data_IF_552713185695
#
_entry.id   IF_552713185695
#
_cell.length_a   1.000
_cell.length_b   1.000
_cell.length_c   1.000
_cell.angle_alpha   90.00
_cell.angle_beta   90.00
_cell.angle_gamma   90.00
#
_symmetry.space_group_name_H-M   'P 1'
#
loop_
_entity.id
_entity.type
_entity.pdbx_description
1 polymer ?
#
# COMPACT_ATOMS: atom_id res chain seq x y z
N UNK A 1 -0.08 12.10 32.46
CA UNK A 1 0.79 10.73 32.80
C UNK A 1 2.12 11.78 32.56
N UNK A 2 3.37 11.76 33.38
CA UNK A 2 4.39 12.78 32.86
C UNK A 2 5.62 11.41 32.42
N UNK A 3 6.17 12.11 31.56
CA UNK A 3 7.22 11.31 30.78
C UNK A 3 8.33 11.64 30.83
N UNK A 4 9.48 11.09 31.71
CA UNK A 4 10.66 11.72 32.16
C UNK A 4 11.88 10.92 31.12
N UNK A 5 10.96 9.23 30.72
CA UNK A 5 12.30 8.55 30.38
C UNK A 5 11.26 7.92 29.63
N UNK A 6 11.83 7.12 28.42
CA UNK A 6 10.94 6.21 27.73
C UNK A 6 10.70 5.08 28.55
N UNK A 7 9.88 4.06 28.02
CA UNK A 7 9.01 3.27 28.47
C UNK A 7 9.91 1.93 28.45
N UNK A 8 10.07 1.34 29.17
CA UNK A 8 11.15 0.18 29.23
C UNK A 8 11.10 -1.04 28.52
N UNK A 9 9.57 -0.96 27.97
CA UNK A 9 9.53 -2.15 26.84
C UNK A 9 9.37 -1.45 25.41
N UNK A 10 8.99 -0.21 25.49
CA UNK A 10 9.45 0.74 23.98
C UNK A 10 11.17 0.72 24.04
N UNK A 11 12.12 0.91 24.85
CA UNK A 11 13.63 0.65 24.50
C UNK A 11 14.08 -0.67 24.90
N UNK A 12 13.59 -1.44 25.01
CA UNK A 12 14.18 -2.79 24.74
C UNK A 12 13.88 -3.02 23.52
N UNK A 13 12.47 -2.81 23.03
CA UNK A 13 12.40 -2.89 21.39
C UNK A 13 13.58 -2.32 20.42
N UNK A 14 13.66 -1.10 20.81
CA UNK A 14 14.50 0.14 19.87
C UNK A 14 15.83 -0.91 20.10
N UNK A 15 16.49 -1.21 21.20
CA UNK A 15 17.54 -2.07 21.51
C UNK A 15 17.88 -3.29 20.53
N UNK A 16 16.39 -4.24 20.80
CA UNK A 16 16.40 -5.23 19.71
C UNK A 16 16.69 -4.71 18.03
N UNK A 17 15.93 -4.07 17.93
CA UNK A 17 16.02 -3.25 16.53
C UNK A 17 17.39 -2.76 16.13
N UNK A 18 18.27 -1.96 16.82
CA UNK A 18 19.46 -1.88 16.84
C UNK A 18 20.39 -2.88 16.70
N UNK A 19 20.34 -3.93 17.58
CA UNK A 19 21.13 -5.20 17.46
C UNK A 19 20.95 -5.78 15.74
N UNK A 20 19.55 -5.95 15.76
CA UNK A 20 19.28 -6.46 13.82
C UNK A 20 19.89 -5.54 13.44
N UNK A 21 20.00 -4.43 13.53
CA UNK A 21 20.56 -3.58 12.55
C UNK A 21 22.16 -3.73 12.65
N UNK A 22 22.80 -3.88 13.64
CA UNK A 22 24.47 -4.31 13.38
C UNK A 22 25.10 -5.78 13.23
N UNK A 23 23.49 -6.64 13.32
CA UNK A 23 23.97 -7.76 12.66
C UNK A 23 23.84 -7.74 11.09
N UNK A 24 23.78 -7.19 10.57
CA UNK A 24 23.75 -7.04 9.19
C UNK A 24 24.66 -5.82 8.33
N UNK A 25 24.40 -4.85 9.65
CA UNK A 25 25.75 -3.58 9.02
C UNK A 25 26.40 -2.75 10.30
N UNK A 26 27.52 -3.55 10.69
CA UNK A 26 28.20 -3.78 12.13
C UNK A 26 28.63 -2.31 12.23
N UNK A 27 28.35 -1.08 11.27
CA UNK A 27 29.13 -0.05 11.32
C UNK A 27 27.50 0.95 11.49
N UNK A 28 26.94 0.57 11.48
CA UNK A 28 25.76 1.67 10.83
C UNK A 28 24.31 1.35 12.40
N UNK A 29 25.01 1.17 13.21
CA UNK A 29 23.85 1.21 14.75
C UNK A 29 24.04 2.30 15.20
N UNK A 30 23.12 2.17 15.98
CA UNK A 30 22.71 4.26 16.56
C UNK A 30 23.18 4.01 17.58
N UNK A 31 23.99 5.19 17.93
CA UNK A 31 24.29 5.88 19.65
C UNK A 31 23.44 5.39 20.65
N UNK A 32 23.97 5.41 21.97
CA UNK A 32 22.93 5.43 22.82
C UNK A 32 21.67 6.36 22.96
N UNK A 33 22.59 7.83 22.70
CA UNK A 33 21.53 8.98 22.56
C UNK A 33 20.60 8.55 21.40
N UNK A 34 20.93 8.40 20.42
CA UNK A 34 19.80 8.33 19.21
C UNK A 34 19.07 6.78 19.25
N UNK A 35 19.47 5.75 20.35
CA UNK A 35 18.55 4.90 20.68
C UNK A 35 17.31 5.76 22.19
N UNK A 36 18.01 6.23 23.20
CA UNK A 36 17.22 6.94 23.90
C UNK A 36 16.26 8.01 23.87
N UNK A 37 16.64 8.62 21.88
CA UNK A 37 15.95 9.93 22.01
C UNK A 37 14.61 8.89 21.28
N UNK A 38 14.85 8.35 20.30
CA UNK A 38 14.24 7.29 19.43
C UNK A 38 13.18 6.42 20.12
N UNK A 39 13.29 5.97 21.51
CA UNK A 39 12.85 5.14 22.26
C UNK A 39 11.75 6.44 23.09
N UNK A 40 12.21 7.66 23.57
CA UNK A 40 11.34 8.69 23.78
C UNK A 40 10.07 8.74 22.76
N UNK A 41 10.53 8.96 21.34
CA UNK A 41 9.86 9.67 20.60
C UNK A 41 8.77 8.82 20.17
N UNK A 42 9.25 7.17 20.34
CA UNK A 42 8.05 6.25 20.23
C UNK A 42 7.07 6.30 21.37
N UNK A 43 7.47 6.65 22.93
CA UNK A 43 6.90 6.52 24.01
C UNK A 43 5.74 7.27 23.89
N UNK A 44 6.25 8.89 23.35
CA UNK A 44 5.67 9.88 23.37
C UNK A 44 4.18 9.77 21.98
N UNK A 45 4.80 9.24 21.33
CA UNK A 45 3.49 9.00 20.26
C UNK A 45 2.71 8.43 20.84
N UNK A 46 2.79 6.91 21.65
CA UNK A 46 2.17 5.85 22.51
C UNK A 46 1.18 7.02 23.26
N UNK A 47 2.03 7.42 23.90
CA UNK A 47 1.01 8.36 25.19
C UNK A 47 0.68 9.54 24.88
N UNK A 48 0.61 10.15 23.86
CA UNK A 48 -0.32 11.42 23.06
C UNK A 48 -1.23 11.19 21.53
N UNK A 49 -0.93 10.19 21.26
CA UNK A 49 -1.68 9.52 20.12
C UNK A 49 -1.15 10.70 18.74
N UNK A 50 0.31 11.61 18.63
CA UNK A 50 0.41 12.43 17.99
C UNK A 50 1.66 12.23 17.70
N UNK A 51 2.14 12.51 16.54
CA UNK A 51 3.62 12.94 16.04
C UNK A 51 3.95 14.65 16.31
N UNK A 52 4.05 14.96 17.34
CA UNK A 52 4.25 16.59 17.68
C UNK A 52 4.88 17.07 18.88
N UNK A 53 6.44 17.71 17.98
CA UNK A 53 7.28 17.86 19.33
C UNK A 53 6.66 18.66 20.40
N UNK A 54 5.81 19.78 20.03
CA UNK A 54 5.12 20.79 21.00
C UNK A 54 5.04 19.47 22.29
N UNK A 55 3.77 18.84 21.76
CA UNK A 55 3.21 17.82 22.60
C UNK A 55 4.23 16.66 23.39
N UNK A 56 5.31 16.36 22.41
CA UNK A 56 6.25 15.85 23.83
C UNK A 56 7.21 16.77 24.28
N UNK A 57 7.08 17.73 24.01
CA UNK A 57 7.68 18.90 25.11
C UNK A 57 7.68 18.67 26.70
N UNK A 58 5.64 19.18 26.15
CA UNK A 58 4.94 19.43 26.93
C UNK A 58 4.64 18.08 28.03
N UNK A 59 4.37 16.54 27.41
CA UNK A 59 4.26 15.33 28.11
C UNK A 59 5.32 15.47 28.86
N UNK A 60 6.63 15.82 28.97
CA UNK A 60 8.10 15.62 29.26
C UNK A 60 8.17 17.08 30.49
N UNK A 61 7.21 17.42 30.56
CA UNK A 61 7.68 18.90 31.70
C UNK A 61 8.82 19.52 31.22
N UNK A 62 8.96 19.82 29.94
CA UNK A 62 10.16 20.39 28.90
C UNK A 62 11.39 19.72 29.51
N UNK A 63 11.57 18.90 29.95
CA UNK A 63 12.75 17.88 29.58
C UNK A 63 13.53 17.94 28.60
N UNK A 64 12.65 18.14 27.57
CA UNK A 64 12.85 17.89 26.43
C UNK A 64 12.26 18.75 25.34
N UNK A 65 13.07 19.73 25.27
CA UNK A 65 13.09 21.21 24.66
C UNK A 65 12.19 20.41 23.15
N UNK A 66 11.11 21.40 23.00
CA UNK A 66 11.43 20.90 21.20
C UNK A 66 11.95 21.10 19.78
N UNK A 67 12.95 21.94 20.38
CA UNK A 67 14.00 22.61 19.46
C UNK A 67 15.05 21.30 19.43
N UNK A 68 15.44 20.67 20.44
CA UNK A 68 16.38 19.56 20.96
C UNK A 68 15.58 18.44 20.13
N UNK A 69 14.72 17.97 20.70
CA UNK A 69 13.74 16.99 19.54
C UNK A 69 13.72 17.16 18.17
N UNK A 70 13.70 18.11 17.55
CA UNK A 70 13.39 18.36 16.25
C UNK A 70 15.09 18.57 15.55
N UNK A 71 15.86 18.99 16.24
CA UNK A 71 17.75 18.80 16.18
C UNK A 71 18.05 17.42 15.84
N UNK A 72 17.42 17.05 16.60
CA UNK A 72 17.67 15.21 16.94
C UNK A 72 17.35 14.74 15.33
N UNK A 73 16.46 14.91 15.35
CA UNK A 73 15.22 14.80 14.11
C UNK A 73 16.06 14.66 12.62
N UNK A 74 16.41 15.99 12.60
CA UNK A 74 17.15 16.40 11.25
C UNK A 74 18.30 16.46 11.06
N UNK A 75 19.56 16.35 11.89
CA UNK A 75 20.97 16.72 12.46
C UNK A 75 21.43 15.12 12.34
N UNK A 76 21.06 14.27 13.53
CA UNK A 76 21.66 13.12 13.62
C UNK A 76 21.33 12.18 12.56
N UNK A 77 22.10 11.10 12.97
CA UNK A 77 22.94 10.03 11.36
C UNK A 77 21.95 8.68 12.00
N UNK A 78 20.82 9.24 12.13
CA UNK A 78 19.86 7.47 12.59
C UNK A 78 20.09 7.05 11.26
N UNK A 79 19.83 5.30 11.12
CA UNK A 79 19.87 4.80 9.93
C UNK A 79 18.75 4.49 9.82
N UNK A 80 17.81 5.71 9.48
CA UNK A 80 16.47 5.53 8.42
C UNK A 80 15.87 4.91 8.18
N UNK A 81 16.77 4.37 6.73
CA UNK A 81 16.71 3.38 5.57
C UNK A 81 16.65 1.81 6.46
N UNK A 82 17.20 1.64 7.41
CA UNK A 82 17.50 -0.17 8.04
C UNK A 82 16.31 0.09 8.93
N UNK A 83 15.72 1.38 9.84
CA UNK A 83 15.09 1.23 10.55
C UNK A 83 13.34 0.19 10.37
N UNK A 84 12.72 0.49 9.40
CA UNK A 84 11.72 -0.42 9.36
C UNK A 84 12.20 -2.13 8.81
N UNK A 85 12.84 -2.40 7.88
CA UNK A 85 13.72 -3.28 7.53
C UNK A 85 13.57 -4.40 8.81
N UNK A 86 14.51 -3.81 10.14
CA UNK A 86 15.22 -4.19 11.21
C UNK A 86 13.95 -4.15 12.16
N UNK A 87 12.66 -3.50 12.06
CA UNK A 87 11.88 -3.54 13.01
C UNK A 87 10.79 -4.39 12.23
N UNK A 88 10.46 -4.72 11.39
CA UNK A 88 9.55 -5.91 10.41
C UNK A 88 10.51 -7.36 10.96
N UNK A 89 11.70 -7.51 10.59
CA UNK A 89 12.35 -8.95 11.38
C UNK A 89 12.37 -9.06 12.53
N UNK A 90 12.68 -7.85 13.76
CA UNK A 90 12.07 -8.20 15.27
C UNK A 90 11.07 -8.59 15.50
N UNK A 91 9.50 -7.67 14.99
CA UNK A 91 8.20 -8.43 15.29
C UNK A 91 7.96 -9.75 14.68
N UNK A 92 8.39 -10.29 13.29
CA UNK A 92 8.60 -11.28 12.56
C UNK A 92 8.83 -12.76 13.37
N UNK A 93 10.67 -12.28 13.73
CA UNK A 93 11.19 -13.14 14.82
C UNK A 93 10.42 -13.50 16.69
N UNK A 94 10.13 -12.65 16.50
CA UNK A 94 9.34 -12.21 18.24
C UNK A 94 7.86 -13.09 18.43
N UNK A 95 7.54 -13.18 17.22
CA UNK A 95 6.20 -13.81 16.76
C UNK A 95 6.13 -15.17 16.35
N UNK A 96 7.23 -15.77 16.13
CA UNK A 96 7.24 -16.49 15.19
C UNK A 96 6.67 -16.94 13.73
N UNK A 97 6.74 -15.81 13.48
CA UNK A 97 6.08 -15.75 11.76
C UNK A 97 7.02 -16.19 10.63
N UNK A 98 6.73 -16.92 9.96
CA UNK A 98 7.26 -17.60 8.86
C UNK A 98 6.33 -17.46 7.37
N UNK A 99 5.31 -16.93 7.59
CA UNK A 99 4.74 -17.19 6.15
C UNK A 99 3.18 -16.13 6.76
N UNK A 100 3.21 -15.03 5.23
CA UNK A 100 1.85 -14.32 5.25
C UNK A 100 1.75 -14.23 4.07
N UNK A 101 0.29 -13.02 3.52
CA UNK A 101 -0.19 -12.67 2.36
C UNK A 101 0.59 -11.37 2.49
N UNK A 102 1.10 -10.46 1.11
CA UNK A 102 0.94 -9.77 1.18
C UNK A 102 0.10 -8.84 0.17
N UNK A 103 0.01 -7.22 0.68
CA UNK A 103 -1.34 -6.77 0.56
C UNK A 103 -0.12 -5.41 -0.34
N UNK A 104 -0.84 -4.85 -1.44
CA UNK A 104 -0.38 -3.74 -2.17
C UNK A 104 -1.94 -2.32 -2.32
N UNK A 105 -1.71 -1.48 -1.96
CA UNK A 105 -2.58 -0.54 -1.85
C UNK A 105 -2.07 0.84 -2.04
N UNK A 106 -2.45 1.74 -1.95
CA UNK A 106 -1.67 3.27 -2.39
C UNK A 106 -3.22 4.61 -1.50
N UNK A 107 -2.52 5.71 -0.60
CA UNK A 107 -3.53 6.56 -0.02
C UNK A 107 -2.72 7.28 -0.18
N UNK A 108 -3.54 8.35 -0.32
CA UNK A 108 -3.46 9.60 -0.58
C UNK A 108 -3.65 10.85 0.73
N UNK A 109 -2.31 11.73 0.67
CA UNK A 109 -2.35 12.20 2.11
C UNK A 109 -2.58 13.50 1.41
N UNK A 110 -3.31 14.46 2.06
CA UNK A 110 -3.82 16.07 1.71
C UNK A 110 -3.02 16.63 2.65
N UNK A 111 -2.35 17.88 1.80
CA UNK A 111 -1.45 18.81 3.01
C UNK A 111 -2.19 19.65 3.01
N UNK A 112 -1.69 21.19 3.33
CA UNK A 112 -2.14 22.32 3.94
C UNK A 112 -1.61 22.97 2.85
N UNK A 113 -2.44 23.95 2.37
CA UNK A 113 -1.75 24.95 1.14
C UNK A 113 -0.54 25.83 0.91
N UNK A 114 0.28 25.65 2.18
CA UNK A 114 1.44 26.60 2.53
C UNK A 114 2.13 25.04 2.49
N UNK A 115 2.31 24.01 2.25
CA UNK A 115 2.78 22.84 2.32
C UNK A 115 4.02 22.69 1.32
N UNK A 116 4.27 23.93 0.54
CA UNK A 116 5.12 24.11 -0.70
C UNK A 116 6.73 23.36 -1.00
N UNK A 117 7.08 23.46 0.63
CA UNK A 117 8.61 23.05 0.82
C UNK A 117 8.54 21.50 0.89
N UNK A 118 7.16 20.73 1.02
CA UNK A 118 7.50 18.97 1.39
C UNK A 118 7.84 18.49 -0.20
N UNK A 119 8.92 17.33 -0.25
CA UNK A 119 8.82 16.69 -1.31
C UNK A 119 7.93 16.00 -1.76
N UNK A 120 7.72 15.10 -3.45
CA UNK A 120 6.65 14.36 -3.63
C UNK A 120 5.19 15.35 -3.54
N UNK A 121 5.32 16.49 -3.22
CA UNK A 121 3.90 17.26 -3.49
C UNK A 121 3.45 17.56 -4.76
N UNK A 122 2.07 17.16 -4.63
CA UNK A 122 1.10 17.31 -6.45
C UNK A 122 -0.11 17.53 -5.57
N UNK A 123 -0.62 17.95 -7.10
CA UNK A 123 -2.56 18.16 -6.84
C UNK A 123 -2.82 16.96 -7.07
N UNK A 124 -3.58 16.92 -5.54
CA UNK A 124 -4.20 15.25 -6.15
C UNK A 124 -5.70 15.91 -6.10
N UNK A 125 -6.96 14.76 -7.02
CA UNK A 125 -8.19 15.13 -6.90
C UNK A 125 -8.78 14.98 -5.78
N UNK A 126 -9.22 15.60 -5.16
CA UNK A 126 -10.69 15.49 -3.64
C UNK A 126 -11.73 14.46 -4.01
N UNK A 127 -11.90 13.66 -3.34
CA UNK A 127 -13.05 12.94 -4.01
C UNK A 127 -14.21 13.72 -3.12
N UNK A 128 -14.08 14.11 -2.56
CA UNK A 128 -15.19 14.84 -1.80
C UNK A 128 -16.26 16.43 -2.46
N UNK A 129 -14.95 17.13 -2.54
CA UNK A 129 -15.37 18.13 -3.25
C UNK A 129 -15.20 18.11 -4.51
N UNK A 130 -15.04 17.57 -5.15
CA UNK A 130 -14.48 17.41 -6.88
C UNK A 130 -13.29 18.15 -7.38
N UNK A 131 -12.81 18.90 -6.13
CA UNK A 131 -11.40 19.94 -6.80
C UNK A 131 -10.04 19.04 -6.50
N UNK A 132 -9.00 20.07 -6.41
CA UNK A 132 -7.63 19.51 -6.25
C UNK A 132 -6.89 20.36 -5.28
N UNK A 133 -6.77 19.25 -4.39
CA UNK A 133 -5.95 19.76 -3.42
C UNK A 133 -4.16 19.27 -3.07
N UNK A 134 -3.35 20.17 -2.40
CA UNK A 134 -2.30 19.53 -2.82
C UNK A 134 -1.86 18.35 -1.42
N UNK A 135 -1.15 17.51 -1.92
CA UNK A 135 -0.89 16.40 -1.13
C UNK A 135 0.28 15.51 -1.52
N UNK A 136 0.34 14.06 -0.84
CA UNK A 136 1.43 12.99 -1.66
C UNK A 136 0.36 11.34 -1.94
N UNK A 137 0.90 10.95 -2.62
CA UNK A 137 0.24 9.61 -2.85
C UNK A 137 1.46 8.66 -2.37
N UNK A 138 0.99 7.36 -1.63
CA UNK A 138 2.23 6.29 -1.11
C UNK A 138 1.73 5.26 -1.55
N UNK A 139 2.33 4.94 -1.89
CA UNK A 139 2.30 2.62 -2.53
C UNK A 139 2.73 2.04 -1.03
N UNK A 140 1.95 1.47 -1.08
CA UNK A 140 1.69 0.59 0.80
C UNK A 140 2.04 -0.89 0.57
N UNK A 141 3.12 -1.85 1.41
CA UNK A 141 2.93 -3.16 0.75
C UNK A 141 3.00 -3.16 2.76
N UNK A 142 1.81 -4.27 3.11
CA UNK A 142 1.73 -4.74 4.43
C UNK A 142 1.61 -6.30 4.14
N UNK A 143 2.97 -6.94 5.11
CA UNK A 143 2.65 -8.58 5.75
C UNK A 143 1.53 -8.19 6.31
N UNK A 144 0.41 -9.09 5.65
CA UNK A 144 -0.83 -10.02 6.89
C UNK A 144 -0.68 -11.67 6.74
N UNK A 145 -1.12 -11.42 8.17
CA UNK A 145 -0.59 -12.89 9.03
C UNK A 145 -2.06 -13.17 9.61
N UNK A 146 -2.25 -14.29 10.14
CA UNK A 146 -3.31 -14.80 11.13
C UNK A 146 -3.06 -14.28 12.30
N UNK A 147 -1.43 -13.20 12.86
CA UNK A 147 -1.93 -13.04 14.51
C UNK A 147 -1.61 -11.54 13.94
N UNK A 148 -0.62 -10.80 12.97
CA UNK A 148 -0.39 -9.63 13.12
C UNK A 148 -0.92 -9.16 11.50
N UNK A 149 -1.21 -7.55 11.29
CA UNK A 149 -0.77 -7.01 10.04
C UNK A 149 0.43 -5.70 10.30
N UNK A 150 1.29 -6.15 9.44
CA UNK A 150 2.36 -5.29 9.36
C UNK A 150 2.76 -4.95 8.55
N UNK A 151 2.81 -3.28 8.28
CA UNK A 151 3.67 -2.41 7.17
C UNK A 151 4.64 -2.92 6.67
N UNK A 152 5.47 -3.54 5.85
CA UNK A 152 6.69 -4.14 5.25
C UNK A 152 7.30 -3.18 4.40
N UNK A 153 6.81 -1.78 3.58
CA UNK A 153 7.32 -1.37 2.71
C UNK A 153 6.51 -0.22 2.66
N UNK A 154 6.87 0.92 2.08
CA UNK A 154 6.22 1.92 1.25
C UNK A 154 7.44 2.99 0.25
N UNK A 155 6.12 3.96 0.02
CA UNK A 155 6.83 4.44 -1.02
C UNK A 155 6.22 5.84 -1.75
N UNK A 156 7.32 7.19 -1.79
CA UNK A 156 6.08 8.08 -2.13
C UNK A 156 6.15 8.11 -3.46
N UNK A 157 5.02 8.36 -4.39
CA UNK A 157 4.41 8.27 -5.97
C UNK A 157 5.00 10.04 -6.25
N UNK A 158 5.39 10.01 -7.20
CA UNK A 158 5.36 11.57 -7.86
C UNK A 158 5.04 11.05 -9.45
N UNK A 159 4.01 11.85 -10.05
CA UNK A 159 3.51 11.80 -11.26
C UNK A 159 4.91 12.57 -12.36
N UNK A 160 4.65 12.01 -13.36
CA UNK A 160 5.83 12.70 -14.18
C UNK A 160 5.30 14.00 -15.02
N UNK A 161 6.40 14.88 -14.61
CA UNK A 161 5.08 16.47 -15.10
C UNK A 161 4.85 16.51 -16.41
N UNK A 162 5.92 16.03 -17.73
CA UNK A 162 5.77 16.23 -18.64
C UNK A 162 4.52 15.00 -19.13
N UNK A 163 4.12 14.04 -18.80
CA UNK A 163 2.82 13.28 -19.02
C UNK A 163 1.94 13.64 -18.78
N UNK A 164 1.94 14.66 -17.36
CA UNK A 164 0.70 15.21 -16.59
C UNK A 164 0.40 16.47 -17.44
N UNK A 165 1.53 17.17 -18.10
CA UNK A 165 1.06 18.32 -18.92
C UNK A 165 0.24 17.64 -20.20
N UNK A 166 1.38 16.50 -20.94
CA UNK A 166 0.44 16.10 -21.80
C UNK A 166 -1.05 15.04 -21.50
N UNK A 167 -1.12 15.25 -20.52
CA UNK A 167 -2.92 15.20 -20.64
C UNK A 167 -3.65 16.08 -20.57
N UNK A 168 -3.40 16.94 -19.65
CA UNK A 168 -4.08 17.98 -19.42
C UNK A 168 -4.47 18.51 -21.21
N UNK A 169 -3.26 18.15 -21.63
CA UNK A 169 -3.74 19.33 -23.42
C UNK A 169 -4.33 18.26 -24.13
N UNK A 170 -4.10 16.98 -23.89
CA UNK A 170 -4.95 16.07 -25.00
C UNK A 170 -6.58 15.86 -24.29
N UNK A 171 -6.45 16.28 -22.95
CA UNK A 171 -8.41 16.67 -22.22
C UNK A 171 -8.50 17.58 -23.22
N UNK A 172 -7.62 18.54 -23.17
CA UNK A 172 -8.01 19.86 -23.58
C UNK A 172 -8.42 19.64 -25.23
N UNK A 173 -7.58 19.06 -26.25
CA UNK A 173 -7.79 19.09 -27.56
C UNK A 173 -8.96 18.10 -28.00
N UNK A 174 -9.21 17.21 -26.86
CA UNK A 174 -10.52 16.35 -26.94
C UNK A 174 -11.57 16.75 -26.97
N UNK A 175 -11.76 17.42 -26.14
CA UNK A 175 -13.32 18.64 -26.14
C UNK A 175 -13.07 19.54 -26.79
N UNK A 176 -12.57 19.95 -27.95
CA UNK A 176 -12.17 20.55 -29.12
C UNK A 176 -12.75 19.60 -29.45
N UNK A 177 -12.81 18.57 -30.18
CA UNK A 177 -12.94 17.44 -31.05
C UNK A 177 -12.00 17.67 -32.03
N UNK A 178 -11.01 17.90 -31.68
CA UNK A 178 -9.58 17.59 -32.85
C UNK A 178 -9.15 15.99 -32.72
N UNK A 179 -9.00 16.00 -34.41
CA UNK A 179 -8.94 14.54 -34.74
C UNK A 179 -7.48 14.03 -33.93
N UNK A 180 -7.38 12.67 -33.99
CA UNK A 180 -6.24 12.23 -32.91
C UNK A 180 -4.98 12.31 -33.81
N UNK A 181 -4.98 12.24 -34.94
CA UNK A 181 -4.08 12.57 -36.04
C UNK A 181 -3.92 13.32 -35.71
N UNK A 182 -3.89 14.50 -35.04
CA UNK A 182 -3.41 16.34 -35.16
C UNK A 182 -2.53 16.42 -33.80
N UNK A 183 -3.37 15.43 -32.71
CA UNK A 183 -2.98 15.57 -31.43
C UNK A 183 -1.57 15.51 -30.80
N UNK A 184 -0.88 16.32 -30.26
CA UNK A 184 0.68 15.58 -29.55
C UNK A 184 0.70 14.46 -29.32
N UNK A 185 2.16 13.20 -29.62
CA UNK A 185 2.16 11.65 -29.41
C UNK A 185 2.59 12.18 -28.01
N UNK A 186 1.73 10.63 -27.05
CA UNK A 186 1.89 10.28 -25.96
C UNK A 186 3.62 10.49 -25.50
N UNK A 187 3.93 11.25 -24.50
CA UNK A 187 5.70 11.04 -24.12
C UNK A 187 5.85 9.57 -23.55
N UNK A 188 7.19 9.08 -23.93
CA UNK A 188 8.23 8.37 -23.27
C UNK A 188 7.88 8.12 -21.90
N UNK A 189 7.71 6.85 -21.30
CA UNK A 189 8.03 6.96 -20.11
C UNK A 189 9.50 7.37 -19.22
N UNK A 190 9.07 8.13 -18.43
CA UNK A 190 10.42 8.87 -17.67
C UNK A 190 11.35 8.21 -16.75
N UNK A 191 12.49 7.45 -16.59
CA UNK A 191 12.93 6.93 -15.66
C UNK A 191 12.39 7.33 -14.18
N UNK A 192 12.80 8.77 -14.21
CA UNK A 192 12.50 9.28 -12.28
C UNK A 192 11.31 9.50 -12.09
N UNK A 193 10.02 9.16 -13.08
CA UNK A 193 9.12 9.03 -12.64
C UNK A 193 8.06 7.83 -12.77
N UNK A 194 8.34 6.57 -12.07
CA UNK A 194 8.30 5.21 -12.12
C UNK A 194 6.24 4.96 -12.10
N UNK A 195 5.97 4.46 -12.18
CA UNK A 195 3.95 4.25 -12.32
C UNK A 195 4.23 3.53 -10.70
N UNK A 196 3.12 3.56 -10.29
CA UNK A 196 2.84 3.06 -8.83
C UNK A 196 3.12 1.36 -9.16
N UNK A 197 2.57 1.02 -10.18
CA UNK A 197 2.93 -0.29 -10.63
C UNK A 197 4.21 -0.87 -10.45
N UNK A 198 5.18 -0.20 -11.20
CA UNK A 198 6.09 -0.12 -11.04
C UNK A 198 7.42 0.17 -9.44
N UNK A 199 6.26 1.04 -9.24
CA UNK A 199 6.72 1.02 -7.30
C UNK A 199 6.81 -0.12 -6.79
N UNK A 200 5.32 -0.47 -7.03
CA UNK A 200 4.68 -1.42 -6.22
C UNK A 200 5.74 -2.94 -6.10
N UNK A 201 6.26 -3.14 -8.02
CA UNK A 201 7.00 -4.04 -8.30
C UNK A 201 8.50 -3.94 -7.32
N UNK A 202 8.93 -2.70 -7.18
CA UNK A 202 10.44 -2.36 -6.52
C UNK A 202 9.74 -2.98 -4.99
N UNK A 203 8.76 -2.93 -4.38
CA UNK A 203 8.23 -2.81 -2.87
C UNK A 203 8.24 -4.51 -2.72
N UNK A 204 7.93 -5.27 -3.61
CA UNK A 204 7.96 -6.55 -3.92
C UNK A 204 9.33 -7.28 -4.17
N UNK A 205 10.27 -6.82 -4.68
CA UNK A 205 11.52 -6.95 -5.05
C UNK A 205 11.87 -7.05 -3.32
N UNK A 206 12.08 -5.58 -2.99
CA UNK A 206 12.80 -5.32 -1.83
C UNK A 206 12.30 -6.23 -0.18
N UNK A 207 10.78 -6.29 -0.53
CA UNK A 207 10.58 -7.20 1.04
C UNK A 207 11.07 -8.87 0.57
N UNK A 208 10.88 -9.11 -0.51
CA UNK A 208 11.76 -10.36 -0.81
C UNK A 208 13.20 -10.55 -0.46
N UNK A 209 14.01 -9.67 -1.36
CA UNK A 209 15.25 -9.17 -0.65
C UNK A 209 15.71 -9.39 0.91
N UNK A 210 14.63 -8.56 1.48
CA UNK A 210 15.20 -8.04 3.03
C UNK A 210 14.68 -9.33 3.94
N UNK A 211 13.12 -10.08 3.83
CA UNK A 211 13.01 -11.17 4.26
C UNK A 211 12.91 -12.44 3.03
N UNK A 212 13.73 -13.26 3.35
CA UNK A 212 13.91 -14.27 1.99
C UNK A 212 13.52 -15.68 2.96
N UNK A 213 13.44 -15.68 4.45
CA UNK A 213 12.91 -16.90 4.90
C UNK A 213 11.35 -16.71 5.26
N UNK A 214 10.74 -15.63 4.67
CA UNK A 214 9.32 -15.57 4.86
C UNK A 214 8.62 -15.99 3.34
N UNK A 215 7.63 -17.14 3.48
CA UNK A 215 7.05 -18.03 2.11
C UNK A 215 5.79 -17.02 1.93
N UNK A 216 5.69 -16.19 0.80
CA UNK A 216 4.71 -15.69 1.03
C UNK A 216 3.40 -16.33 0.29
N UNK A 217 2.21 -16.64 0.78
CA UNK A 217 1.03 -17.22 0.68
C UNK A 217 0.38 -16.91 -0.92
N UNK A 218 -0.12 -15.60 -1.14
CA UNK A 218 -0.39 -14.81 -1.88
C UNK A 218 -0.26 -13.62 -2.04
N UNK A 219 -0.49 -12.75 -3.10
CA UNK A 219 -0.50 -11.23 -3.09
C UNK A 219 -1.89 -10.76 -3.49
N UNK A 220 -2.69 -9.78 -2.98
CA UNK A 220 -3.80 -9.50 -3.00
C UNK A 220 -3.49 -7.47 -3.34
N UNK A 221 -4.40 -6.96 -4.17
CA UNK A 221 -4.03 -5.56 -4.49
C UNK A 221 -5.21 -4.84 -5.22
N UNK A 222 -5.54 -3.83 -5.40
CA UNK A 222 -6.79 -2.81 -5.83
C UNK A 222 -6.54 -3.50 -7.59
N UNK A 223 -7.60 -2.81 -7.89
CA UNK A 223 -8.07 -2.30 -9.28
C UNK A 223 -6.98 -1.58 -10.20
N UNK A 224 -6.18 -0.94 -9.52
CA UNK A 224 -4.82 -0.16 -10.09
C UNK A 224 -3.83 -1.11 -10.17
N UNK A 225 -3.67 -2.35 -9.85
CA UNK A 225 -2.39 -3.15 -10.17
C UNK A 225 -3.26 -4.51 -11.00
N UNK A 226 -4.42 -4.27 -11.39
CA UNK A 226 -5.13 -5.88 -11.91
C UNK A 226 -4.85 -5.52 -13.80
N UNK A 227 -3.61 -4.83 -13.85
CA UNK A 227 -3.25 -5.08 -15.43
C UNK A 227 -2.22 -6.59 -15.35
N UNK A 228 -2.47 -7.16 -16.71
CA UNK A 228 -1.62 -8.09 -16.82
C UNK A 228 -0.19 -8.36 -16.90
N UNK A 229 0.44 -7.43 -17.29
CA UNK A 229 1.91 -7.21 -16.36
C UNK A 229 2.60 -7.10 -15.45
N UNK A 230 1.44 -6.40 -14.30
CA UNK A 230 1.87 -6.36 -13.19
C UNK A 230 1.67 -7.96 -12.57
N UNK A 231 0.05 -8.50 -12.64
CA UNK A 231 -0.53 -9.55 -12.19
C UNK A 231 1.16 -10.59 -12.34
N UNK A 232 1.80 -10.90 -14.00
CA UNK A 232 2.41 -11.81 -14.33
C UNK A 232 4.19 -11.52 -13.55
N UNK A 233 4.18 -10.12 -13.44
CA UNK A 233 5.73 -9.78 -12.83
C UNK A 233 5.50 -10.35 -11.26
N UNK A 234 4.40 -10.18 -10.64
CA UNK A 234 4.51 -9.67 -9.18
C UNK A 234 4.49 -11.70 -9.33
N UNK A 235 3.58 -12.52 -9.74
CA UNK A 235 3.19 -13.33 -9.37
C UNK A 235 4.84 -14.56 -10.00
N UNK A 236 5.42 -14.07 -10.66
CA UNK A 236 6.87 -14.78 -11.12
C UNK A 236 7.88 -14.36 -10.03
N UNK A 237 7.93 -13.26 -9.51
CA UNK A 237 8.60 -12.69 -9.04
C UNK A 237 8.60 -13.62 -7.31
N UNK A 238 7.88 -14.52 -6.98
CA UNK A 238 7.20 -15.47 -5.82
C UNK A 238 7.38 -16.44 -6.61
N UNK A 239 7.32 -17.07 -7.83
CA UNK A 239 7.91 -18.57 -8.10
C UNK A 239 6.25 -18.99 -8.46
N UNK A 240 5.07 -18.34 -8.86
CA UNK A 240 4.22 -18.45 -9.32
C UNK A 240 2.99 -18.37 -8.28
N UNK A 241 3.41 -17.38 -7.15
CA UNK A 241 2.30 -16.99 -6.32
C UNK A 241 1.09 -16.67 -6.48
N UNK A 242 -0.17 -16.95 -5.94
CA UNK A 242 -1.08 -16.54 -6.49
C UNK A 242 -1.29 -15.11 -6.16
N UNK A 243 -1.70 -14.44 -7.67
CA UNK A 243 -2.07 -12.87 -7.41
C UNK A 243 -3.64 -12.29 -7.55
N UNK A 244 -4.06 -11.95 -6.59
CA UNK A 244 -5.35 -11.43 -6.73
C UNK A 244 -5.83 -10.29 -6.83
N UNK A 245 -6.33 -9.21 -7.73
CA UNK A 245 -6.63 -8.06 -8.02
C UNK A 245 -8.06 -8.12 -8.60
N UNK A 246 -8.48 -6.68 -8.85
CA UNK A 246 -9.76 -6.49 -9.28
C UNK A 246 -9.71 -5.91 -10.50
N UNK A 247 -10.70 -5.82 -11.73
CA UNK A 247 -10.97 -5.36 -13.41
C UNK A 247 -12.01 -5.04 -13.10
N UNK A 248 -12.42 -3.77 -13.98
CA UNK A 248 -13.35 -3.21 -14.46
C UNK A 248 -14.14 -3.46 -14.93
N UNK A 249 -15.91 -3.39 -14.92
CA UNK A 249 -16.66 -4.00 -14.76
C UNK A 249 -16.85 -3.97 -16.83
N UNK A 250 -16.09 -3.24 -17.57
CA UNK A 250 -16.29 -2.58 -18.98
C UNK A 250 -14.36 -3.27 -19.66
N UNK A 251 -14.36 -4.87 -18.80
CA UNK A 251 -13.10 -5.03 -19.23
C UNK A 251 -13.86 -6.41 -20.01
N UNK A 252 -13.19 -5.89 -21.51
CA UNK A 252 -13.11 -7.54 -22.48
C UNK A 252 -12.72 -8.66 -22.22
N UNK A 253 -13.23 -9.66 -22.28
CA UNK A 253 -13.13 -11.20 -22.25
C UNK A 253 -13.77 -11.89 -23.22
N UNK A 254 -12.89 -12.72 -24.01
CA UNK A 254 -13.24 -13.66 -24.34
C UNK A 254 -13.38 -15.08 -24.76
N UNK A 255 -14.93 -15.01 -25.29
CA UNK A 255 -15.44 -16.95 -25.21
C UNK A 255 -15.40 -17.06 -26.49
N UNK A 256 -14.58 -18.64 -26.87
CA UNK A 256 -14.80 -18.72 -28.19
C UNK A 256 -13.91 -17.91 -29.59
N UNK A 257 -14.82 -17.19 -30.44
CA UNK A 257 -14.37 -15.64 -30.99
C UNK A 257 -15.30 -14.68 -30.77
N UNK A 258 -15.80 -15.08 -29.56
CA UNK A 258 -17.05 -13.57 -28.93
C UNK A 258 -16.51 -12.75 -28.21
N UNK A 259 -16.01 -11.68 -28.11
CA UNK A 259 -15.86 -10.77 -27.32
C UNK A 259 -16.62 -10.02 -26.70
N UNK A 260 -16.69 -9.72 -25.44
CA UNK A 260 -18.09 -9.07 -24.85
C UNK A 260 -17.49 -8.26 -23.67
N UNK A 261 -17.70 -7.21 -22.68
CA UNK A 261 -17.80 -6.90 -21.24
C UNK A 261 -17.93 -8.47 -20.02
N UNK A 262 -16.86 -7.87 -19.35
CA UNK A 262 -17.03 -9.34 -18.13
C UNK A 262 -18.44 -8.74 -17.34
N UNK A 263 -18.64 -8.10 -17.48
CA UNK A 263 -20.11 -7.39 -16.63
C UNK A 263 -21.21 -8.07 -17.66
N UNK A 264 -21.52 -8.14 -19.10
CA UNK A 264 -22.46 -8.89 -19.54
C UNK A 264 -22.54 -10.39 -19.91
N UNK A 265 -21.01 -10.86 -19.63
CA UNK A 265 -21.44 -12.66 -18.83
C UNK A 265 -21.25 -12.92 -17.96
N UNK A 266 -21.47 -12.05 -16.89
CA UNK A 266 -22.22 -12.03 -15.47
C UNK A 266 -23.22 -11.90 -14.77
N UNK A 267 -23.71 -11.42 -16.00
CA UNK A 267 -25.40 -10.75 -16.15
C UNK A 267 -26.21 -12.13 -16.37
N UNK A 268 -25.74 -12.73 -17.45
CA UNK A 268 -26.08 -13.61 -17.72
C UNK A 268 -25.83 -15.00 -16.95
N UNK A 269 -24.57 -14.98 -15.72
CA UNK A 269 -24.30 -16.19 -15.21
C UNK A 269 -24.49 -16.02 -13.78
N UNK A 270 -25.06 -15.25 -13.30
CA UNK A 270 -25.34 -14.91 -11.84
C UNK A 270 -24.51 -15.83 -10.96
N UNK A 271 -24.80 -15.09 -9.94
CA UNK A 271 -23.83 -15.95 -8.34
C UNK A 271 -24.87 -16.76 -8.03
N UNK A 272 -24.51 -17.77 -7.16
CA UNK A 272 -25.19 -18.32 -5.92
C UNK A 272 -24.83 -17.44 -4.86
N UNK A 273 -25.58 -17.95 -3.66
CA UNK A 273 -25.41 -17.21 -2.25
C UNK A 273 -24.27 -17.92 -1.57
N UNK A 274 -22.68 -17.53 -1.50
CA UNK A 274 -22.24 -18.27 -0.31
C UNK A 274 -21.85 -17.75 1.29
N UNK A 275 -21.70 -18.62 1.83
CA UNK A 275 -21.04 -17.89 3.08
C UNK A 275 -19.36 -17.87 2.92
N UNK A 276 -19.16 -16.49 3.65
CA UNK A 276 -17.68 -15.85 3.10
C UNK A 276 -17.28 -15.54 4.66
N UNK A 277 -16.15 -16.28 4.95
CA UNK A 277 -15.48 -16.00 6.51
C UNK A 277 -14.61 -14.67 6.15
N UNK A 278 -15.37 -13.49 6.36
CA UNK A 278 -14.24 -12.38 6.57
C UNK A 278 -13.45 -12.31 7.55
N UNK A 279 -12.40 -11.30 7.69
CA UNK A 279 -11.86 -11.27 8.94
C UNK A 279 -12.38 -10.93 10.04
N UNK A 280 -12.11 -11.43 11.73
CA UNK A 280 -12.96 -11.43 12.73
C UNK A 280 -13.75 -12.63 12.88
N UNK A 281 -13.65 -13.62 11.60
CA UNK A 281 -14.34 -14.52 12.03
C UNK A 281 -15.81 -14.29 11.55
N UNK A 282 -15.91 -13.43 11.09
CA UNK A 282 -17.72 -12.98 10.61
C UNK A 282 -17.97 -13.39 9.25
N UNK A 283 -18.99 -14.15 9.20
CA UNK A 283 -19.38 -14.60 8.21
C UNK A 283 -20.43 -13.76 7.56
N UNK A 284 -20.37 -13.45 6.46
CA UNK A 284 -21.25 -12.60 5.67
C UNK A 284 -21.84 -13.93 4.63
N UNK A 285 -23.02 -13.67 4.00
CA UNK A 285 -23.76 -14.17 2.42
C UNK A 285 -23.07 -13.20 1.28
N UNK A 286 -22.44 -13.48 0.48
CA UNK A 286 -22.65 -12.64 -0.89
C UNK A 286 -22.80 -13.83 -1.94
N UNK A 287 -23.27 -13.28 -3.15
CA UNK A 287 -23.56 -13.89 -4.50
C UNK A 287 -22.24 -13.60 -4.84
N UNK A 288 -22.03 -15.22 -5.36
CA UNK A 288 -20.79 -15.63 -6.02
C UNK A 288 -21.09 -16.10 -6.98
N UNK A 289 -20.02 -15.69 -8.42
CA UNK A 289 -20.08 -16.26 -9.45
C UNK A 289 -18.83 -16.64 -10.15
N UNK A 290 -17.86 -17.67 -10.56
CA UNK A 290 -16.53 -17.78 -11.23
C UNK A 290 -16.34 -18.40 -12.58
N UNK A 291 -15.62 -18.03 -13.41
CA UNK A 291 -15.01 -18.41 -14.68
C UNK A 291 -13.83 -18.28 -15.10
N UNK A 292 -13.14 -19.49 -15.57
CA UNK A 292 -12.01 -19.19 -16.73
C UNK A 292 -12.42 -18.90 -17.45
N UNK A 293 -11.46 -17.21 -17.77
CA UNK A 293 -12.15 -16.60 -18.83
C UNK A 293 -10.97 -15.88 -19.74
N UNK A 294 -10.88 -16.09 -20.65
CA UNK A 294 -9.59 -14.88 -21.84
C UNK A 294 -9.57 -13.87 -21.15
N UNK A 295 -8.77 -13.14 -20.88
CA UNK A 295 -8.69 -11.17 -20.44
C UNK A 295 -7.87 -10.82 -21.82
N UNK A 296 -9.00 -10.39 -22.36
CA UNK A 296 -8.13 -9.85 -23.96
C UNK A 296 -7.19 -8.84 -23.57
N UNK A 297 -7.32 -8.00 -22.45
CA UNK A 297 -5.92 -7.07 -22.12
C UNK A 297 -4.86 -7.88 -21.11
N UNK A 298 -5.06 -8.65 -20.78
CA UNK A 298 -4.16 -9.85 -20.43
C UNK A 298 -3.67 -10.89 -21.12
N UNK A 299 -4.08 -10.86 -22.22
CA UNK A 299 -3.78 -11.58 -23.41
C UNK A 299 -3.42 -13.29 -22.47
N UNK A 300 -4.38 -13.74 -21.89
CA UNK A 300 -4.29 -14.83 -21.07
C UNK A 300 -5.51 -15.26 -20.71
N UNK A 301 -5.54 -16.76 -20.38
CA UNK A 301 -7.23 -16.90 -19.31
C UNK A 301 -6.52 -16.64 -18.03
N UNK A 302 -7.59 -16.35 -17.08
CA UNK A 302 -7.52 -15.93 -15.71
C UNK A 302 -8.93 -16.49 -14.86
N UNK A 303 -8.65 -16.60 -13.84
CA UNK A 303 -9.81 -17.01 -12.82
C UNK A 303 -10.49 -15.96 -12.46
N UNK A 304 -11.78 -15.69 -13.38
CA UNK A 304 -12.26 -14.33 -12.67
C UNK A 304 -13.81 -14.55 -11.94
N UNK A 305 -13.87 -13.99 -10.67
CA UNK A 305 -14.80 -13.99 -9.82
C UNK A 305 -15.79 -13.09 -9.90
N UNK A 306 -17.00 -12.91 -9.67
CA UNK A 306 -18.46 -12.05 -9.73
C UNK A 306 -18.75 -12.06 -7.95
N UNK A 307 -18.40 -10.90 -7.68
CA UNK A 307 -18.31 -10.84 -6.16
C UNK A 307 -19.87 -9.71 -5.92
N UNK A 308 -20.56 -9.97 -4.97
CA UNK A 308 -21.88 -8.96 -4.69
C UNK A 308 -22.29 -9.02 -3.41
N UNK A 309 -21.82 -8.30 -2.82
CA UNK A 309 -22.28 -8.57 -1.08
C UNK A 309 -23.92 -8.12 -1.28
N UNK A 310 -24.59 -8.34 -0.25
CA UNK A 310 -25.84 -8.08 0.30
C UNK A 310 -26.40 -6.52 -0.21
N UNK A 311 -25.54 -5.21 0.51
CA UNK A 311 -25.30 -3.99 0.64
C UNK A 311 -25.43 -3.41 -0.95
N UNK A 312 -25.03 -4.15 -1.85
CA UNK A 312 -24.66 -3.90 -3.13
C UNK A 312 -25.26 -4.10 -4.38
N UNK A 313 -25.61 -2.98 -5.10
CA UNK A 313 -26.01 -3.44 -6.33
C UNK A 313 -25.42 -3.98 -7.62
N UNK A 314 -23.87 -3.17 -7.91
CA UNK A 314 -23.54 -4.01 -8.91
C UNK A 314 -22.30 -5.31 -8.07
N UNK A 315 -22.01 -6.14 -9.14
CA UNK A 315 -20.87 -7.10 -9.11
C UNK A 315 -19.69 -6.15 -9.07
N UNK A 316 -18.69 -6.99 -8.54
CA UNK A 316 -17.10 -6.46 -7.90
C UNK A 316 -16.73 -7.65 -9.16
N UNK A 317 -15.73 -7.50 -9.75
CA UNK A 317 -14.71 -8.63 -10.76
C UNK A 317 -13.21 -8.82 -10.23
N UNK A 318 -13.10 -9.90 -9.42
CA UNK A 318 -11.69 -10.05 -9.01
C UNK A 318 -11.33 -11.30 -10.32
N UNK A 319 -9.89 -11.26 -10.27
CA UNK A 319 -9.15 -11.59 -11.22
C UNK A 319 -7.64 -12.46 -10.31
N UNK A 320 -7.66 -13.80 -10.41
CA UNK A 320 -6.45 -14.51 -9.77
C UNK A 320 -5.19 -15.03 -11.09
N UNK A 321 -4.62 -15.15 -10.70
CA UNK A 321 -3.22 -15.44 -11.46
C UNK A 321 -3.53 -16.75 -12.04
N UNK A 322 -3.17 -17.65 -11.05
CA UNK A 322 -3.48 -19.49 -10.85
C UNK A 322 -5.18 -19.86 -10.60
N UNK A 323 -5.36 -20.90 -12.02
CA UNK A 323 -6.45 -21.21 -12.49
C UNK A 323 -6.62 -22.27 -11.54
N UNK A 324 -5.81 -23.18 -10.26
CA UNK A 324 -6.10 -24.08 -9.72
C UNK A 324 -6.91 -23.72 -8.28
N UNK A 325 -7.08 -22.42 -7.85
CA UNK A 325 -7.47 -22.04 -6.86
C UNK A 325 -9.38 -22.61 -6.86
N UNK A 326 -9.70 -22.33 -5.35
CA UNK A 326 -11.35 -22.99 -5.21
C UNK A 326 -11.66 -21.17 -5.28
N UNK A 327 -13.19 -20.69 -5.30
CA UNK A 327 -13.80 -19.29 -5.57
C UNK A 327 -13.71 -18.58 -4.56
N UNK A 328 -14.03 -19.75 -3.24
CA UNK A 328 -13.93 -19.46 -2.08
C UNK A 328 -12.87 -18.44 -1.51
N UNK A 329 -11.55 -19.56 -1.90
CA UNK A 329 -10.18 -18.89 -1.21
C UNK A 329 -9.57 -17.79 -2.08
N UNK A 330 -10.27 -17.72 -3.58
CA UNK A 330 -10.02 -16.26 -4.01
C UNK A 330 -10.55 -15.42 -3.38
N UNK A 331 -11.74 -15.41 -2.82
CA UNK A 331 -13.01 -14.41 -2.25
C UNK A 331 -12.19 -13.76 -1.13
N UNK A 332 -11.42 -15.15 -0.40
CA UNK A 332 -11.30 -14.70 1.24
C UNK A 332 -9.96 -13.88 1.10
N UNK A 333 -8.98 -14.71 0.16
CA UNK A 333 -7.60 -13.90 0.07
C UNK A 333 -7.53 -12.65 -0.43
N UNK A 334 -8.52 -11.98 -1.44
CA UNK A 334 -8.92 -10.78 -1.61
C UNK A 334 -9.89 -9.73 -0.48
N UNK A 335 -10.62 -10.52 0.23
CA UNK A 335 -10.83 -9.72 1.73
C UNK A 335 -9.63 -9.55 2.41
N UNK A 336 -8.66 -9.81 2.63
CA UNK A 336 -7.15 -9.06 2.91
C UNK A 336 -7.29 -8.13 3.32
N UNK A 337 -7.41 -7.52 1.70
CA UNK A 337 -7.04 -6.02 1.19
C UNK A 337 -7.86 -4.72 1.90
N UNK A 338 -8.95 -5.39 2.49
CA UNK A 338 -9.58 -4.38 4.05
C UNK A 338 -8.52 -3.95 4.73
N UNK A 339 -7.57 -4.89 5.44
CA UNK A 339 -6.62 -4.56 6.15
C UNK A 339 -5.94 -3.34 5.87
N UNK A 340 -5.78 -2.94 4.72
CA UNK A 340 -4.99 -1.83 4.57
C UNK A 340 -6.17 -0.97 4.83
N UNK A 341 -7.12 -0.74 4.48
CA UNK A 341 -7.86 0.44 5.12
C UNK A 341 -7.96 0.45 6.69
N UNK A 342 -7.87 -0.33 7.54
CA UNK A 342 -7.75 0.23 9.14
C UNK A 342 -6.08 0.59 9.44
N UNK A 343 -5.57 0.45 8.14
CA UNK A 343 -4.29 1.69 9.23
C UNK A 343 -4.49 2.93 7.71
N UNK A 344 -5.58 3.09 6.99
CA UNK A 344 -5.41 4.12 6.46
C UNK A 344 -5.70 5.51 7.14
N UNK A 345 -7.47 4.95 8.32
CA UNK A 345 -7.77 6.24 8.96
C UNK A 345 -6.95 6.65 10.36
N UNK A 346 -6.07 5.88 10.63
CA UNK A 346 -4.81 6.20 11.46
C UNK A 346 -3.99 7.22 11.22
N UNK A 347 -3.86 7.36 9.58
CA UNK A 347 -2.68 8.33 8.51
C UNK A 347 -3.64 9.53 9.02
N UNK A 348 -5.22 9.70 8.46
CA UNK A 348 -6.03 10.93 8.15
C UNK A 348 -6.59 11.78 9.10
N UNK A 349 -6.23 11.19 10.32
CA UNK A 349 -7.06 12.20 11.19
C UNK A 349 -6.02 12.40 13.02
N UNK A 350 -4.64 11.60 12.86
CA UNK A 350 -3.75 11.69 13.89
C UNK A 350 -2.83 11.99 13.62
N UNK A 351 -2.15 11.38 12.74
CA UNK A 351 -0.88 11.29 12.17
C UNK A 351 -0.26 12.50 10.93
N UNK A 352 0.20 13.56 11.30
CA UNK A 352 0.65 14.59 10.68
C UNK A 352 1.96 13.91 10.11
N UNK A 353 2.56 13.22 9.01
CA UNK A 353 3.22 12.84 8.39
C UNK A 353 4.52 13.66 7.69
N UNK A 354 3.96 15.11 7.73
CA UNK A 354 4.55 16.08 7.15
C UNK A 354 5.79 16.67 8.37
N UNK A 355 6.18 15.87 9.15
CA UNK A 355 7.21 16.42 10.60
C UNK A 355 8.38 14.92 10.17
N UNK A 356 8.19 13.92 9.14
CA UNK A 356 9.39 13.02 8.91
C UNK A 356 9.57 13.14 6.76
N UNK A 357 9.11 14.22 6.59
CA UNK A 357 9.30 15.09 5.11
C UNK A 357 9.59 16.17 5.23
N UNK A 358 10.43 16.76 6.25
CA UNK A 358 11.08 18.00 6.14
C UNK A 358 12.41 17.87 6.74
#
# INVERSE_FOLDING_TARGET
MMLTKPAPFVSAFIDAVDEAIRQEHPHHGMSAIQRYWLAFCVTATLVTHSICWARFERVSLKTYSMAALSWMFRHSKIPWDSLLVASVRVILRYHGITSGSLVIDDTDNMRSKSASKLAYLYKLRHKESGGYVWGQSLVFLLLVTPKISLPVGFVFYQPDPELSAWYRREKALKKQKVPKAQRPPKPAPHPNYPTKQQLALRLLEDFKANHPDIRVNCITADALYGTGPFVDAASTLFGGVQVLSQIRSNQNIRIGKREQHVADYFATHPGTPQRICIRGGEEIVALVSSARLYVCSHKTKRFVVAIKYENEETYRYLIASDLSWRTLDIVQGHSLRWLVEIFQPYNDSRWDLSLVAA
#
